data_IF_192770769168
#
_entry.id   IF_192770769168
#
_cell.length_a   1.000
_cell.length_b   1.000
_cell.length_c   1.000
_cell.angle_alpha   90.00
_cell.angle_beta   90.00
_cell.angle_gamma   90.00
#
_symmetry.space_group_name_H-M   'P 1'
#
loop_
_entity.id
_entity.type
_entity.pdbx_description
1 polymer ?
#
# COMPACT_ATOMS: atom_id res chain seq x y z
N UNK A 1 3.94 -11.11 -4.16
CA UNK A 1 4.75 -11.12 -3.90
C UNK A 1 4.42 -9.99 -2.46
N UNK A 2 5.79 -9.51 -1.80
CA UNK A 2 5.76 -9.12 -0.66
C UNK A 2 6.50 -7.86 -0.38
N UNK A 3 5.81 -7.27 0.36
CA UNK A 3 6.76 -5.83 1.24
C UNK A 3 6.46 -5.55 2.52
N UNK A 4 7.63 -5.03 3.11
CA UNK A 4 7.67 -4.17 4.47
C UNK A 4 7.39 -2.84 4.22
N UNK A 5 6.49 -1.95 5.31
CA UNK A 5 6.00 -0.88 5.53
C UNK A 5 6.81 -0.24 6.61
N UNK A 6 7.33 0.94 7.07
CA UNK A 6 7.89 1.56 8.44
C UNK A 6 6.38 2.73 8.64
N UNK A 7 5.55 3.09 9.48
CA UNK A 7 4.49 3.77 9.41
C UNK A 7 5.42 4.58 10.53
N UNK A 8 6.14 5.85 10.18
CA UNK A 8 6.57 6.49 11.04
C UNK A 8 5.30 7.72 11.34
N UNK A 9 4.74 7.97 10.38
CA UNK A 9 3.68 9.43 10.60
C UNK A 9 2.28 8.96 9.36
N UNK A 10 1.56 9.56 9.26
CA UNK A 10 0.19 8.91 8.41
C UNK A 10 0.93 9.84 6.74
N UNK A 11 1.97 10.68 7.22
CA UNK A 11 2.36 11.20 5.72
C UNK A 11 3.58 10.86 5.35
N UNK A 12 4.62 10.11 6.30
CA UNK A 12 5.65 9.50 6.11
C UNK A 12 5.58 7.77 6.30
N UNK A 13 5.74 7.24 5.02
CA UNK A 13 4.91 5.67 5.38
C UNK A 13 6.07 4.97 4.34
N UNK A 14 7.06 4.34 4.81
CA UNK A 14 8.46 3.95 3.89
C UNK A 14 8.44 2.18 3.30
N UNK A 15 8.61 2.40 1.95
CA UNK A 15 9.33 1.07 1.65
C UNK A 15 10.31 0.81 2.49
N UNK A 16 10.17 -0.20 3.55
CA UNK A 16 11.16 -0.59 4.32
C UNK A 16 11.65 -2.06 3.26
N UNK A 17 11.60 -2.74 2.80
CA UNK A 17 11.78 -4.16 1.89
C UNK A 17 10.49 -4.01 1.01
N UNK A 18 10.89 -4.29 -0.12
CA UNK A 18 10.12 -4.73 -1.64
C UNK A 18 11.03 -6.22 -2.23
N UNK A 19 9.60 -7.14 -2.57
CA UNK A 19 10.01 -8.21 -3.07
C UNK A 19 10.37 -7.71 -4.23
N UNK A 20 11.31 -8.99 -4.64
CA UNK A 20 11.95 -8.94 -6.76
C UNK A 20 10.72 -8.27 -7.76
N UNK A 21 9.77 -9.45 -7.19
CA UNK A 21 8.34 -9.04 -8.48
C UNK A 21 7.54 -7.55 -8.21
N UNK A 22 7.83 -7.04 -6.51
CA UNK A 22 7.27 -5.26 -6.75
C UNK A 22 8.33 -4.89 -7.55
N UNK A 23 9.68 -4.94 -7.54
CA UNK A 23 10.81 -3.44 -8.11
C UNK A 23 10.51 -4.19 -9.49
N UNK A 24 10.60 -5.17 -10.01
CA UNK A 24 10.37 -5.88 -11.68
C UNK A 24 9.55 -4.69 -12.32
N UNK A 25 8.31 -4.76 -11.33
CA UNK A 25 6.79 -4.07 -11.73
C UNK A 25 7.33 -2.76 -11.72
N UNK A 26 7.43 -2.19 -10.47
CA UNK A 26 8.00 -0.28 -10.36
C UNK A 26 9.01 0.08 -11.48
N UNK A 27 9.50 -1.01 -12.20
CA UNK A 27 10.89 -0.73 -12.69
C UNK A 27 12.32 -0.11 -11.98
N UNK A 28 12.19 -0.14 -10.73
CA UNK A 28 13.04 0.01 -9.91
C UNK A 28 12.68 -0.84 -8.24
N UNK A 29 13.72 -0.83 -7.52
CA UNK A 29 13.50 -0.81 -6.19
C UNK A 29 13.22 0.20 -5.13
N UNK A 30 11.90 0.25 -4.49
CA UNK A 30 11.04 1.48 -4.01
C UNK A 30 11.58 1.34 -2.87
N UNK A 31 12.65 0.44 -2.30
CA UNK A 31 13.13 0.83 -0.96
C UNK A 31 13.43 2.42 -0.42
N UNK A 32 12.73 2.79 0.76
CA UNK A 32 13.46 4.00 1.19
C UNK A 32 12.53 4.89 0.82
N UNK A 33 11.78 4.44 -0.31
CA UNK A 33 10.68 5.98 -1.00
C UNK A 33 9.32 6.05 -0.30
N UNK A 34 8.76 7.12 -0.19
CA UNK A 34 7.45 7.13 0.53
C UNK A 34 6.18 6.86 -0.39
N UNK A 35 5.52 5.89 0.13
CA UNK A 35 4.39 5.43 -0.39
C UNK A 35 3.70 6.41 -0.79
N UNK A 36 3.20 7.33 0.38
CA UNK A 36 2.24 8.67 0.34
C UNK A 36 2.49 9.82 -0.62
N UNK A 37 3.69 9.79 -0.98
CA UNK A 37 4.52 10.43 -2.63
C UNK A 37 4.20 9.80 -3.81
N UNK A 38 4.23 8.44 -3.80
CA UNK A 38 4.00 7.62 -4.95
C UNK A 38 2.60 7.48 -5.11
N UNK A 39 1.34 8.04 -4.38
CA UNK A 39 0.07 7.41 -4.19
C UNK A 39 -0.13 8.47 -5.05
N UNK A 40 -1.90 8.17 -6.27
CA UNK A 40 -2.33 9.44 -6.88
C UNK A 40 -2.97 10.59 -5.92
N UNK A 41 -2.96 11.59 -6.06
CA UNK A 41 -3.08 12.81 -5.49
C UNK A 41 -5.22 12.61 -4.64
N UNK A 42 -5.83 11.92 -5.50
CA UNK A 42 -6.92 11.90 -5.67
C UNK A 42 -7.80 10.93 -4.26
N UNK A 43 -6.22 9.81 -4.17
CA UNK A 43 -6.16 8.59 -3.20
C UNK A 43 -5.55 8.56 -2.08
N UNK A 44 -4.81 9.47 -2.24
CA UNK A 44 -3.80 9.85 -1.18
C UNK A 44 -4.09 9.75 0.35
N UNK A 45 -4.99 10.84 0.52
CA UNK A 45 -5.64 10.61 1.65
C UNK A 45 -6.07 9.57 2.36
N UNK A 46 -7.19 9.24 1.92
CA UNK A 46 -8.03 7.75 1.73
C UNK A 46 -6.72 6.42 2.37
N UNK A 47 -5.41 6.38 1.26
CA UNK A 47 -4.30 5.60 1.46
C UNK A 47 -3.88 5.56 2.94
N UNK A 48 -2.74 6.95 2.96
CA UNK A 48 -2.93 7.67 3.83
C UNK A 48 -3.35 7.11 5.45
N UNK A 49 -4.61 7.39 5.72
CA UNK A 49 -5.56 6.67 7.09
C UNK A 49 -5.45 5.36 6.67
N UNK A 50 -6.05 4.63 5.44
CA UNK A 50 -5.82 2.93 5.66
C UNK A 50 -5.04 2.47 6.22
N UNK A 51 -3.68 3.00 5.85
CA UNK A 51 -2.09 2.90 6.48
C UNK A 51 -2.27 2.74 7.70
N UNK A 52 -2.09 4.29 7.94
CA UNK A 52 -2.38 4.35 9.57
C UNK A 52 -3.03 3.47 10.48
N UNK A 53 -4.86 3.59 10.14
CA UNK A 53 -5.12 2.81 11.11
C UNK A 53 -5.16 1.19 11.40
N UNK A 54 -4.09 0.36 10.17
CA UNK A 54 -3.81 -0.61 10.35
C UNK A 54 -3.03 -0.58 11.90
N UNK A 55 -1.64 0.25 12.14
CA UNK A 55 -1.22 -0.01 12.92
C UNK A 55 -1.53 0.67 14.22
N UNK A 56 -2.44 1.92 14.05
CA UNK A 56 -3.22 2.78 15.59
C UNK A 56 -3.98 2.07 15.45
N UNK A 57 -4.73 0.86 15.19
CA UNK A 57 -5.99 0.21 15.50
C UNK A 57 -5.60 -1.40 15.05
N UNK A 58 -4.98 -1.65 15.85
CA UNK A 58 -4.48 -3.15 15.40
C UNK A 58 -5.18 -4.10 14.63
N UNK A 59 -5.46 -3.60 13.24
CA UNK A 59 -6.70 -4.20 12.39
C UNK A 59 -5.78 -5.14 11.04
N UNK A 60 -6.38 -6.12 10.37
CA UNK A 60 -6.03 -6.56 9.20
C UNK A 60 -6.58 -5.49 7.90
N UNK A 61 -5.99 -5.37 6.71
CA UNK A 61 -7.06 -5.07 4.91
C UNK A 61 -7.05 -6.04 4.24
N UNK A 62 -7.69 -5.95 3.30
CA UNK A 62 -8.04 -6.59 1.88
C UNK A 62 -8.14 -5.61 1.48
N UNK A 63 -7.25 -5.07 0.25
CA UNK A 63 -7.79 -3.85 -0.33
C UNK A 63 -7.50 -4.41 -1.78
N UNK A 64 -8.23 -3.72 -2.75
CA UNK A 64 -8.28 -4.13 -3.95
C UNK A 64 -8.03 -2.75 -4.45
N UNK A 65 -7.30 -2.38 -5.80
CA UNK A 65 -7.21 -1.36 -6.11
C UNK A 65 -6.05 -1.20 -7.87
N UNK A 66 -5.64 -0.12 -8.24
CA UNK A 66 -5.26 0.14 -9.28
C UNK A 66 -3.93 0.60 -9.86
N UNK A 67 -3.17 -0.27 -10.25
CA UNK A 67 -1.71 0.96 -9.72
C UNK A 67 -1.08 1.23 -11.44
N UNK A 68 -0.81 2.20 -11.95
CA UNK A 68 -0.45 2.58 -13.11
C UNK A 68 1.19 2.73 -13.02
N UNK A 69 1.60 1.87 -13.93
CA UNK A 69 3.05 2.32 -13.81
C UNK A 69 3.71 2.68 -14.81
N UNK A 70 4.85 3.05 -14.86
CA UNK A 70 5.79 3.88 -15.83
C UNK A 70 5.97 3.68 -16.91
N UNK A 71 5.65 2.29 -17.78
CA UNK A 71 5.47 1.85 -18.89
C UNK A 71 4.02 2.30 -19.07
N UNK A 72 3.08 2.69 -18.70
CA UNK A 72 1.46 2.58 -18.99
C UNK A 72 0.56 1.84 -18.64
N UNK A 73 1.26 0.78 -18.38
CA UNK A 73 0.60 -0.54 -17.82
C UNK A 73 -0.33 -0.25 -16.80
N UNK A 74 -1.87 -0.23 -16.56
CA UNK A 74 -2.94 -0.46 -15.56
C UNK A 74 -3.01 -1.83 -15.21
N UNK A 75 -2.83 -2.28 -13.65
CA UNK A 75 -3.18 -3.40 -13.25
C UNK A 75 -3.86 -3.15 -12.08
N UNK A 76 -5.00 -4.25 -12.36
CA UNK A 76 -5.32 -4.33 -10.83
C UNK A 76 -4.57 -5.62 -9.94
N UNK A 77 -4.66 -4.95 -8.72
CA UNK A 77 -3.86 -5.96 -7.58
C UNK A 77 -4.58 -5.85 -6.32
N UNK A 78 -4.90 -7.30 -5.67
CA UNK A 78 -5.01 -7.60 -3.91
C UNK A 78 -4.05 -7.41 -3.46
N UNK A 79 -4.21 -6.61 -2.46
CA UNK A 79 -3.17 -6.68 -1.17
C UNK A 79 -4.01 -7.23 0.05
N UNK A 80 -3.09 -8.11 0.82
CA UNK A 80 -3.20 -8.35 2.23
C UNK A 80 -2.90 -7.13 3.25
N UNK A 81 -3.03 -6.75 3.98
CA UNK A 81 -2.50 -5.73 5.33
C UNK A 81 -2.48 -6.43 6.31
N UNK A 82 -1.31 -6.55 7.05
CA UNK A 82 -1.08 -6.76 8.85
C UNK A 82 -0.03 -6.21 9.36
N UNK A 83 -0.38 -5.66 10.81
CA UNK A 83 0.53 -5.03 11.41
C UNK A 83 1.40 -5.97 11.56
N UNK A 84 2.58 -5.56 12.12
CA UNK A 84 3.92 -6.12 12.36
C UNK A 84 3.93 -5.34 13.95
N UNK A 85 4.23 -6.45 14.92
CA UNK A 85 4.63 -5.81 16.07
C UNK A 85 6.47 -5.01 16.24
N UNK A 86 6.10 -4.00 16.62
CA UNK A 86 7.46 -3.62 16.57
C UNK A 86 8.70 -3.84 18.05
N UNK A 87 9.71 -3.87 17.89
CA UNK A 87 10.48 -3.19 18.85
C UNK A 87 10.44 -1.95 19.84
N UNK A 88 10.89 -2.06 20.79
CA UNK A 88 11.16 -0.82 21.87
C UNK A 88 12.05 0.28 20.98
N UNK A 89 11.56 1.79 21.35
CA UNK A 89 12.23 2.35 19.90
C UNK A 89 11.75 2.40 18.39
N UNK A 90 11.04 1.42 17.60
CA UNK A 90 11.33 1.37 16.35
C UNK A 90 9.70 2.05 15.96
N UNK A 91 10.09 2.49 14.38
CA UNK A 91 8.37 2.75 13.76
C UNK A 91 7.28 1.50 13.85
N UNK A 92 6.37 1.82 14.12
CA UNK A 92 4.87 0.45 13.47
C UNK A 92 5.71 0.16 12.42
N UNK A 93 5.08 -1.02 11.73
CA UNK A 93 5.26 -1.69 10.53
C UNK A 93 4.04 -2.70 10.01
N UNK A 94 3.93 -2.88 8.98
CA UNK A 94 3.31 -3.19 8.39
C UNK A 94 3.74 -4.02 6.93
N UNK A 95 3.34 -5.61 7.68
CA UNK A 95 3.73 -6.45 6.39
C UNK A 95 2.56 -6.20 5.28
N UNK A 96 2.58 -6.58 3.81
CA UNK A 96 2.09 -6.65 2.91
C UNK A 96 1.92 -7.87 1.85
N UNK A 97 1.48 -8.34 1.49
CA UNK A 97 1.37 -9.40 0.52
C UNK A 97 0.43 -9.28 -0.67
N UNK A 98 0.85 -9.37 -2.01
CA UNK A 98 0.36 -8.54 -3.12
C UNK A 98 0.13 -9.92 -4.18
N UNK A 99 -1.31 -10.00 -4.43
CA UNK A 99 -1.52 -10.98 -5.54
C UNK A 99 -0.80 -10.70 -6.74
N UNK A 100 -0.69 -11.42 -7.84
CA UNK A 100 -0.67 -11.54 -9.06
C UNK A 100 -1.46 -10.53 -9.32
N UNK A 101 -0.43 -9.61 -10.81
CA UNK A 101 -1.27 -8.59 -11.25
C UNK A 101 -2.40 -9.01 -12.16
N UNK A 102 -3.78 -8.28 -12.15
CA UNK A 102 -4.38 -8.33 -14.00
C UNK A 102 -4.29 -7.00 -14.75
N UNK A 103 -3.30 -7.38 -15.78
CA UNK A 103 -3.41 -6.54 -16.89
C UNK A 103 -5.16 -5.51 -16.83
N UNK A 104 -5.64 -4.62 -16.87
CA UNK A 104 -6.72 -3.79 -17.24
C UNK A 104 -6.32 -3.06 -18.44
N UNK A 105 -5.57 -2.14 -18.90
CA UNK A 105 -5.10 -1.41 -19.91
C UNK A 105 -3.78 -1.01 -19.91
N UNK A 106 -3.74 -0.33 -21.27
CA UNK A 106 -2.49 0.93 -20.99
C UNK A 106 -2.55 2.18 -21.41
N UNK A 107 -2.09 2.85 -20.58
CA UNK A 107 -2.19 4.47 -20.62
C UNK A 107 -0.82 4.79 -21.46
N UNK A 108 -0.51 6.03 -21.49
CA UNK A 108 0.74 6.51 -21.86
C UNK A 108 1.69 6.54 -21.08
N UNK A 109 3.13 6.41 -21.51
CA UNK A 109 4.06 6.28 -20.63
C UNK A 109 4.17 7.51 -19.66
N UNK A 110 4.63 7.18 -18.27
CA UNK A 110 5.02 8.17 -17.46
C UNK A 110 6.40 7.98 -16.69
N UNK A 111 6.72 9.23 -15.84
CA UNK A 111 7.67 9.03 -15.51
C UNK A 111 8.23 8.25 -14.62
N UNK A 112 7.35 8.37 -13.54
CA UNK A 112 7.13 6.95 -12.52
C UNK A 112 5.94 6.13 -12.02
N UNK A 113 6.30 5.34 -11.52
CA UNK A 113 4.71 4.63 -11.53
C UNK A 113 4.01 5.11 -10.03
N UNK A 114 2.73 5.39 -10.55
CA UNK A 114 1.92 5.76 -9.45
C UNK A 114 1.22 4.47 -8.59
N UNK A 115 0.79 4.53 -7.40
CA UNK A 115 0.19 3.54 -6.56
C UNK A 115 -1.00 3.73 -6.35
N UNK A 116 -1.59 2.97 -6.30
CA UNK A 116 -3.46 3.47 -5.51
C UNK A 116 -4.49 4.17 -6.36
N UNK A 117 -3.78 4.23 -7.71
CA UNK A 117 -4.33 5.37 -8.89
C UNK A 117 -6.05 5.42 -8.63
N UNK A 118 -6.58 3.87 -8.29
CA UNK A 118 -7.50 4.22 -7.95
C UNK A 118 -8.26 2.76 -7.06
N UNK A 119 -9.05 3.16 -5.56
CA UNK A 119 -9.08 1.82 -4.56
C UNK A 119 -10.94 1.47 -5.30
N UNK A 120 -10.68 0.10 -5.36
CA UNK A 120 -12.09 -0.78 -5.91
C UNK A 120 -12.46 -1.16 -4.56
N UNK A 121 -12.27 -1.86 -3.73
CA UNK A 121 -12.93 -2.32 -2.44
C UNK A 121 -12.04 -2.01 -1.06
N UNK A 122 -12.21 -2.29 -0.34
CA UNK A 122 -11.46 -2.54 0.67
C UNK A 122 -12.56 -3.04 2.23
N UNK A 123 -12.03 -3.99 2.73
CA UNK A 123 -12.44 -4.69 3.68
C UNK A 123 -11.39 -5.54 4.90
N UNK A 124 -12.32 -4.89 6.21
CA UNK A 124 -11.51 -4.62 7.42
C UNK A 124 -10.75 -6.22 7.94
N UNK A 125 -10.52 -6.63 8.18
CA UNK A 125 -10.12 -7.95 8.80
C UNK A 125 -9.46 -7.49 10.77
N UNK A 126 -11.08 -7.84 11.49
CA UNK A 126 -10.85 -7.95 13.01
C UNK A 126 -9.87 -8.87 13.35
N UNK A 127 -8.54 -8.63 13.85
CA UNK A 127 -7.22 -9.00 14.59
C UNK A 127 -7.80 -9.34 16.34
N UNK A 128 -8.95 -9.29 16.67
CA UNK A 128 -8.76 -9.27 18.01
C UNK A 128 -9.46 -7.81 18.70
N UNK A 129 -9.04 -6.78 18.41
CA UNK A 129 -9.38 -5.35 18.84
C UNK A 129 -10.81 -4.98 18.08
N UNK A 130 -11.66 -5.38 17.33
CA UNK A 130 -12.69 -4.65 16.14
C UNK A 130 -12.26 -3.88 15.32
N UNK A 131 -13.18 -3.80 14.33
CA UNK A 131 -12.89 -2.92 13.08
C UNK A 131 -12.94 -1.43 13.01
N UNK A 132 -12.57 -0.13 12.82
CA UNK A 132 -12.28 0.74 12.96
C UNK A 132 -14.31 1.14 12.47
N UNK A 133 -14.50 2.29 13.26
CA UNK A 133 -15.58 2.86 13.60
C UNK A 133 -15.73 3.80 12.08
N UNK A 134 -14.59 4.25 11.75
CA UNK A 134 -14.42 5.63 10.73
C UNK A 134 -13.50 4.31 9.57
N UNK A 135 -15.00 4.38 8.44
CA UNK A 135 -14.63 3.29 7.49
C UNK A 135 -14.10 5.13 6.00
N UNK A 136 -12.60 5.46 5.75
CA UNK A 136 -12.44 6.25 5.16
C UNK A 136 -13.22 6.70 3.66
N UNK A 137 -13.58 7.44 3.81
CA UNK A 137 -14.52 8.12 2.71
C UNK A 137 -13.16 8.85 1.35
#
# INVERSE_FOLDING_TARGET
DIAILDVIDPMNILYRLAGTGIAERMGEDPTGNNLIEMTAPDTRAMVSKILYLIVSHPVGAIATYENVYSTGKRSVVESLYLPLQKAEGQSDRIVSVHSREKTVTYEDEQAHSTVAAKILELKWIDLGAGIPDEIPA
#
